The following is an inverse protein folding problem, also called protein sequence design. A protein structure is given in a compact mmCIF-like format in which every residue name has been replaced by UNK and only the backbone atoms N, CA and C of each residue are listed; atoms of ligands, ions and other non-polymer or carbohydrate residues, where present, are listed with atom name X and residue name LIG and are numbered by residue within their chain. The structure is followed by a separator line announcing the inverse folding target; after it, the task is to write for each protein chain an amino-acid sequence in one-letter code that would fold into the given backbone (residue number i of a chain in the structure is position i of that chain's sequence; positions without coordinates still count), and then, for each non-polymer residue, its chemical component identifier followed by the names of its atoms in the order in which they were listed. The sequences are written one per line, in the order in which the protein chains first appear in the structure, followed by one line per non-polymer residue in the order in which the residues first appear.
data_IF_322122267406
#
_entry.id   IF_322122267406
#
_cell.length_a   1.000
_cell.length_b   1.000
_cell.length_c   1.000
_cell.angle_alpha   90.00
_cell.angle_beta   90.00
_cell.angle_gamma   90.00
#
_symmetry.space_group_name_H-M   'P 1'
#
loop_
_entity.id
_entity.type
_entity.pdbx_description
1 polymer ?
#
# COMPACT_ATOMS: atom_id res chain seq x y z
N UNK A 1 -1.26 -56.84 -2.61
CA UNK A 1 -1.10 -57.49 -1.35
C UNK A 1 0.32 -56.97 -0.78
N UNK A 2 -0.05 -56.11 0.69
CA UNK A 2 -0.57 -56.18 1.94
C UNK A 2 0.60 -57.16 2.31
N UNK A 3 1.24 -57.48 3.44
CA UNK A 3 0.66 -56.65 4.75
C UNK A 3 2.39 -56.22 5.48
N UNK A 4 2.23 -55.00 6.02
CA UNK A 4 2.28 -54.86 7.35
C UNK A 4 3.36 -54.62 8.24
N UNK A 5 3.83 -53.56 8.81
CA UNK A 5 4.14 -52.90 10.36
C UNK A 5 5.69 -53.54 10.95
N UNK A 6 6.30 -52.65 11.35
CA UNK A 6 7.51 -52.57 12.70
C UNK A 6 8.50 -52.38 12.48
N UNK A 7 9.61 -52.36 12.99
CA UNK A 7 11.06 -52.39 13.71
C UNK A 7 11.64 -50.75 13.23
N UNK A 8 11.87 -49.67 13.84
CA UNK A 8 12.75 -49.34 14.89
C UNK A 8 14.28 -49.27 14.57
N UNK A 9 14.87 -48.25 14.54
CA UNK A 9 16.05 -47.97 15.63
C UNK A 9 16.64 -46.24 15.58
N UNK A 10 16.22 -45.41 16.38
CA UNK A 10 17.05 -44.60 16.71
C UNK A 10 18.94 -44.08 16.25
N UNK A 11 18.47 -42.79 15.88
CA UNK A 11 19.70 -42.04 16.74
C UNK A 11 19.42 -40.47 16.17
N UNK A 12 19.53 -39.60 17.44
CA UNK A 12 19.95 -38.60 17.66
C UNK A 12 19.33 -37.88 19.16
N UNK A 13 20.11 -38.62 20.09
CA UNK A 13 21.05 -37.44 21.28
C UNK A 13 21.91 -36.61 21.00
N UNK A 14 22.55 -35.72 21.40
CA UNK A 14 21.52 -34.49 22.04
C UNK A 14 22.83 -33.62 22.57
N UNK A 15 22.41 -32.07 21.77
CA UNK A 15 23.36 -31.11 23.20
C UNK A 15 22.45 -29.59 22.94
N UNK A 16 21.92 -29.08 24.41
CA UNK A 16 21.98 -28.27 25.31
C UNK A 16 20.89 -28.24 26.43
N UNK A 17 22.04 -28.38 27.51
CA UNK A 17 22.27 -28.52 28.65
C UNK A 17 22.33 -26.89 29.00
N UNK A 18 22.32 -25.67 29.40
CA UNK A 18 21.15 -25.36 30.65
C UNK A 18 21.59 -24.05 30.96
N UNK A 19 20.90 -23.13 31.68
CA UNK A 19 20.60 -22.54 32.83
C UNK A 19 19.54 -21.93 33.71
N UNK A 20 19.17 -22.17 35.02
CA UNK A 20 18.18 -21.84 35.40
C UNK A 20 18.28 -20.51 36.27
N UNK A 21 17.01 -19.80 37.11
CA UNK A 21 16.46 -19.58 37.88
C UNK A 21 15.55 -18.37 37.46
N UNK A 22 14.52 -18.09 38.76
CA UNK A 22 14.30 -19.06 39.91
C UNK A 22 12.86 -18.87 39.70
N UNK A 23 11.66 -20.01 40.38
CA UNK A 23 10.47 -19.61 40.80
C UNK A 23 9.80 -20.04 42.17
N UNK A 24 9.61 -19.34 42.83
CA UNK A 24 8.76 -20.09 44.10
C UNK A 24 7.19 -19.92 43.95
N UNK A 25 6.49 -21.06 44.85
CA UNK A 25 5.02 -21.34 44.14
C UNK A 25 4.30 -20.57 45.64
N UNK A 26 2.95 -20.42 45.24
CA UNK A 26 1.99 -21.18 46.49
C UNK A 26 0.47 -21.06 45.26
N UNK A 27 -0.31 -21.88 45.95
CA UNK A 27 -1.56 -22.24 45.38
C UNK A 27 -2.95 -21.45 46.56
N UNK A 28 -4.05 -21.28 45.19
CA UNK A 28 -5.21 -21.90 46.33
C UNK A 28 -5.89 -21.88 45.02
N UNK A 29 -7.04 -22.37 45.08
CA UNK A 29 -7.94 -23.22 45.24
C UNK A 29 -9.48 -22.49 45.27
N UNK A 30 -10.71 -23.05 44.60
CA UNK A 30 -12.15 -22.08 44.50
C UNK A 30 -12.71 -22.54 43.21
N UNK A 31 -13.98 -23.58 43.93
CA UNK A 31 -14.67 -24.11 43.37
C UNK A 31 -16.11 -23.87 42.37
N UNK A 32 -16.52 -24.78 41.78
CA UNK A 32 -18.10 -24.26 40.83
C UNK A 32 -17.96 -24.42 39.74
N UNK A 33 -18.36 -24.89 38.39
CA UNK A 33 -19.64 -26.33 38.52
C UNK A 33 -21.03 -25.27 38.44
N UNK A 34 -21.76 -25.66 37.24
CA UNK A 34 -22.21 -26.30 36.53
C UNK A 34 -23.41 -26.41 35.79
N UNK A 35 -23.44 -27.26 35.00
CA UNK A 35 -25.20 -27.19 33.72
C UNK A 35 -25.30 -25.44 32.92
N UNK A 36 -26.34 -25.74 31.86
CA UNK A 36 -26.92 -27.16 31.04
C UNK A 36 -26.11 -26.24 29.04
N UNK A 37 -26.55 -27.21 27.95
CA UNK A 37 -26.67 -26.70 27.23
C UNK A 37 -28.02 -26.96 26.43
N UNK A 38 -28.82 -26.50 25.49
CA UNK A 38 -29.73 -27.24 24.56
C UNK A 38 -30.68 -25.93 24.40
N UNK A 39 -31.66 -25.53 23.43
CA UNK A 39 -31.92 -26.25 22.32
C UNK A 39 -32.54 -24.92 21.30
N UNK A 40 -32.46 -25.43 20.04
CA UNK A 40 -33.27 -24.94 18.92
C UNK A 40 -34.26 -24.28 19.19
N UNK A 41 -34.86 -23.21 18.23
CA UNK A 41 -35.83 -23.23 17.01
C UNK A 41 -35.82 -22.00 16.02
N UNK A 42 -35.97 -22.39 14.71
CA UNK A 42 -36.26 -21.28 13.91
C UNK A 42 -37.44 -20.79 13.86
N UNK A 43 -38.05 -19.54 13.08
CA UNK A 43 -39.09 -19.78 12.75
C UNK A 43 -39.46 -18.45 11.48
N UNK A 44 -39.79 -18.63 10.70
CA UNK A 44 -39.98 -17.86 9.56
C UNK A 44 -41.63 -18.46 9.01
N UNK A 45 -42.66 -17.84 8.72
CA UNK A 45 -43.66 -18.02 7.85
C UNK A 45 -44.20 -16.04 7.54
N UNK A 46 -45.59 -15.88 6.16
CA UNK A 46 -45.94 -16.67 4.71
C UNK A 46 -46.54 -15.22 4.38
N UNK A 47 -46.43 -15.55 3.10
CA UNK A 47 -46.69 -14.28 2.37
C UNK A 47 -48.79 -14.13 1.80
N UNK A 48 -49.03 -13.16 1.54
CA UNK A 48 -50.06 -13.48 0.57
C UNK A 48 -50.03 -12.02 -0.71
N UNK A 49 -49.98 -11.44 -1.35
CA UNK A 49 -51.29 -11.13 -2.63
C UNK A 49 -51.68 -10.06 -2.13
N UNK A 50 -52.45 -9.83 -3.79
CA UNK A 50 -52.17 -9.61 -4.93
C UNK A 50 -53.77 -8.84 -5.65
N UNK A 51 -53.09 -8.02 -6.62
CA UNK A 51 -54.46 -7.17 -7.19
C UNK A 51 -53.73 -6.78 -8.71
N UNK A 52 -54.55 -7.10 -9.67
CA UNK A 52 -53.44 -6.69 -10.82
C UNK A 52 -54.33 -5.83 -11.98
N UNK A 53 -53.95 -5.37 -13.04
CA UNK A 53 -54.46 -4.67 -14.12
C UNK A 53 -53.42 -4.67 -15.04
N UNK A 54 -54.10 -5.27 -16.68
CA UNK A 54 -53.60 -4.84 -17.77
C UNK A 54 -55.17 -5.16 -18.45
N UNK A 55 -55.10 -4.51 -20.52
CA UNK A 55 -53.59 -4.20 -20.89
C UNK A 55 -54.43 -2.62 -21.70
N UNK A 56 -53.63 -2.11 -22.66
CA UNK A 56 -53.51 -1.71 -23.98
C UNK A 56 -52.21 -1.40 -24.59
N UNK A 57 -52.12 -1.60 -25.95
CA UNK A 57 -50.85 -1.00 -26.43
C UNK A 57 -51.22 0.08 -27.31
N UNK A 58 -50.23 0.66 -28.29
CA UNK A 58 -49.88 -0.34 -29.26
C UNK A 58 -47.80 -0.08 -29.66
N UNK A 59 -46.97 -1.13 -30.15
CA UNK A 59 -46.15 -0.98 -31.22
C UNK A 59 -45.50 -0.36 -31.96
N UNK A 60 -44.31 0.14 -31.77
CA UNK A 60 -43.19 0.55 -32.91
C UNK A 60 -42.21 -0.17 -33.12
N UNK A 61 -41.53 -0.88 -34.71
CA UNK A 61 -40.89 -1.47 -35.28
C UNK A 61 -39.39 -0.97 -35.22
N UNK A 62 -38.63 -1.72 -35.57
CA UNK A 62 -37.14 -1.64 -36.35
C UNK A 62 -35.99 -1.93 -35.39
N UNK A 63 -35.05 -2.36 -35.68
CA UNK A 63 -34.20 -2.99 -35.94
C UNK A 63 -33.59 -4.29 -35.94
N UNK A 64 -33.71 -5.39 -36.34
CA UNK A 64 -32.64 -6.12 -36.17
C UNK A 64 -31.17 -6.45 -36.59
N UNK A 65 -30.12 -6.07 -35.56
CA UNK A 65 -29.03 -6.17 -36.39
C UNK A 65 -28.54 -7.85 -36.39
N UNK A 66 -27.85 -8.37 -37.52
CA UNK A 66 -27.31 -9.72 -37.49
C UNK A 66 -25.83 -9.91 -36.70
N UNK A 67 -25.10 -10.94 -36.36
CA UNK A 67 -24.39 -11.25 -35.80
C UNK A 67 -23.26 -11.28 -36.07
N UNK A 68 -22.55 -10.66 -35.93
CA UNK A 68 -20.53 -10.18 -36.49
C UNK A 68 -20.13 -11.40 -36.80
N UNK A 69 -19.57 -11.95 -37.75
CA UNK A 69 -18.48 -13.46 -37.82
C UNK A 69 -17.51 -13.35 -36.99
N UNK A 70 -16.78 -14.08 -36.18
CA UNK A 70 -16.21 -13.84 -35.75
C UNK A 70 -14.58 -14.48 -36.41
N UNK A 71 -13.96 -13.38 -36.73
CA UNK A 71 -12.37 -14.40 -36.95
C UNK A 71 -11.29 -14.83 -36.22
N UNK A 72 -10.65 -15.80 -36.28
CA UNK A 72 -10.26 -17.11 -35.77
C UNK A 72 -8.58 -16.59 -35.19
N UNK A 73 -8.15 -15.89 -35.38
CA UNK A 73 -7.09 -15.12 -34.89
C UNK A 73 -6.55 -14.28 -33.71
N UNK A 74 -7.71 -14.17 -33.32
CA UNK A 74 -7.36 -13.18 -32.10
C UNK A 74 -7.24 -13.69 -30.32
N UNK A 75 -6.00 -14.76 -30.42
CA UNK A 75 -6.01 -15.52 -29.05
C UNK A 75 -5.56 -13.86 -27.93
N UNK A 76 -6.32 -13.48 -27.17
CA UNK A 76 -5.89 -12.95 -26.06
C UNK A 76 -5.62 -13.56 -24.70
N UNK A 77 -4.58 -13.70 -24.45
CA UNK A 77 -3.84 -14.42 -22.99
C UNK A 77 -3.85 -13.09 -22.06
N UNK A 78 -5.38 -13.36 -21.60
CA UNK A 78 -5.69 -12.46 -20.66
C UNK A 78 -4.19 -12.46 -19.64
N UNK A 79 -4.31 -11.55 -18.57
CA UNK A 79 -3.29 -11.44 -17.77
C UNK A 79 -3.26 -12.67 -16.99
N UNK A 80 -4.37 -13.08 -16.58
CA UNK A 80 -4.77 -14.43 -15.70
C UNK A 80 -3.86 -15.68 -16.31
N UNK A 81 -3.17 -15.96 -17.12
CA UNK A 81 -2.42 -16.68 -17.73
C UNK A 81 -0.62 -16.91 -17.60
N UNK A 82 -0.35 -15.27 -17.40
CA UNK A 82 0.99 -15.21 -16.30
C UNK A 82 1.17 -16.41 -15.08
N UNK A 83 2.60 -17.09 -15.43
CA UNK A 83 2.70 -17.78 -14.19
C UNK A 83 3.63 -16.71 -13.21
N UNK A 84 3.37 -16.58 -12.46
CA UNK A 84 4.04 -15.44 -11.43
C UNK A 84 4.66 -16.49 -10.40
N UNK A 85 6.30 -15.79 -9.93
CA UNK A 85 6.96 -16.92 -9.08
C UNK A 85 6.63 -16.37 -7.83
N UNK A 86 6.11 -15.36 -7.28
CA UNK A 86 5.38 -14.79 -6.32
C UNK A 86 5.50 -13.21 -5.96
N UNK A 87 5.81 -12.27 -5.38
CA UNK A 87 5.73 -10.71 -4.76
C UNK A 87 7.09 -10.26 -4.78
N UNK A 88 7.11 -9.18 -5.76
CA UNK A 88 8.32 -7.67 -5.49
C UNK A 88 8.14 -6.80 -4.99
N UNK A 89 8.46 -6.60 -3.60
CA UNK A 89 8.43 -5.54 -2.99
C UNK A 89 9.30 -4.29 -3.17
N UNK A 90 9.22 -3.30 -3.17
CA UNK A 90 10.08 -2.22 -3.20
C UNK A 90 10.26 -1.23 -1.64
N UNK A 91 11.02 -1.47 -1.22
CA UNK A 91 10.81 -0.18 0.48
C UNK A 91 12.11 0.58 0.36
N UNK A 92 12.14 1.34 1.68
CA UNK A 92 12.86 1.98 1.94
C UNK A 92 13.92 1.26 2.45
N UNK A 93 15.59 1.64 1.86
CA UNK A 93 16.68 0.99 2.73
C UNK A 93 16.17 0.73 4.17
N UNK A 94 16.95 -0.77 4.65
CA UNK A 94 16.77 -0.72 6.28
C UNK A 94 15.66 -1.05 6.96
N UNK A 95 14.38 -0.96 5.83
CA UNK A 95 13.02 -1.95 6.26
C UNK A 95 12.09 -2.96 5.64
N UNK A 96 13.36 -3.42 4.96
CA UNK A 96 13.65 -4.80 4.72
C UNK A 96 12.88 -5.98 5.31
N UNK A 97 12.99 -5.91 6.58
CA UNK A 97 12.30 -6.63 8.13
C UNK A 97 10.78 -6.40 8.18
N UNK A 98 10.52 -4.92 7.65
CA UNK A 98 8.92 -4.68 8.33
C UNK A 98 8.27 -4.68 6.81
N UNK A 99 9.13 -4.78 5.60
CA UNK A 99 8.12 -5.30 4.32
C UNK A 99 8.11 -6.95 4.34
N UNK A 100 8.77 -7.58 5.04
CA UNK A 100 8.73 -9.00 5.00
C UNK A 100 7.89 -9.70 5.45
N UNK A 101 7.40 -9.06 6.38
CA UNK A 101 6.46 -9.41 7.49
C UNK A 101 5.13 -8.95 7.11
N UNK A 102 5.04 -8.20 6.42
CA UNK A 102 3.57 -7.87 5.65
C UNK A 102 3.16 -8.62 4.19
N UNK A 103 4.57 -9.19 3.46
CA UNK A 103 4.26 -9.83 2.54
C UNK A 103 4.45 -11.47 3.15
N UNK A 104 4.82 -11.74 3.88
CA UNK A 104 4.41 -13.40 4.65
C UNK A 104 2.59 -12.96 4.82
N UNK A 105 2.54 -12.33 6.10
CA UNK A 105 1.14 -12.23 6.09
C UNK A 105 0.07 -11.82 4.98
N UNK A 106 0.26 -10.99 3.61
CA UNK A 106 -0.42 -11.13 2.81
C UNK A 106 -0.77 -11.96 1.32
N UNK A 107 0.76 -12.79 1.77
CA UNK A 107 0.89 -14.05 1.06
C UNK A 107 -0.33 -15.35 1.89
N UNK A 108 0.11 -15.45 3.07
CA UNK A 108 -0.84 -15.95 3.97
C UNK A 108 -2.43 -16.20 3.64
N UNK A 109 -2.66 -14.59 3.62
CA UNK A 109 -4.16 -14.54 3.67
C UNK A 109 -4.60 -14.60 2.48
N UNK A 110 -3.74 -14.25 1.14
CA UNK A 110 -3.95 -15.06 -0.43
C UNK A 110 -3.98 -16.38 -0.27
N UNK A 111 -3.44 -17.57 0.74
CA UNK A 111 -3.36 -18.67 0.44
C UNK A 111 -2.27 -19.22 -0.72
N UNK A 112 -1.29 -18.23 -0.97
CA UNK A 112 0.22 -18.66 -1.23
C UNK A 112 1.08 -19.22 -0.96
N UNK A 113 1.65 -20.17 -1.01
CA UNK A 113 2.88 -20.93 -0.45
C UNK A 113 4.25 -20.73 -0.83
N UNK A 114 4.91 -20.38 -0.30
CA UNK A 114 6.35 -20.24 -0.23
C UNK A 114 7.38 -19.44 0.85
N UNK A 115 7.88 -18.42 0.01
CA UNK A 115 9.16 -18.32 1.67
C UNK A 115 9.77 -16.81 0.81
N UNK A 116 10.24 -15.92 2.37
CA UNK A 116 10.01 -14.44 1.82
C UNK A 116 12.30 -14.70 1.89
N UNK A 117 12.36 -13.57 1.17
CA UNK A 117 13.91 -13.59 1.03
C UNK A 117 13.83 -11.53 1.13
N UNK A 118 14.83 -11.93 1.85
CA UNK A 118 15.19 -9.67 2.56
C UNK A 118 16.61 -9.72 3.24
N UNK A 119 17.16 -9.01 2.23
CA UNK A 119 18.63 -9.32 2.21
C UNK A 119 18.55 -7.18 3.35
N UNK A 120 19.49 -7.19 4.20
CA UNK A 120 19.23 -5.62 5.16
C UNK A 120 19.99 -4.92 3.83
N UNK A 121 19.17 -3.35 3.92
CA UNK A 121 19.38 -2.61 2.83
C UNK A 121 19.82 -2.57 1.53
N UNK A 122 18.71 -3.54 1.32
CA UNK A 122 19.01 -3.71 -0.35
C UNK A 122 17.69 -2.62 -0.92
N UNK A 123 16.72 -2.40 -0.03
CA UNK A 123 15.88 -1.50 -0.78
C UNK A 123 14.73 -2.02 -1.18
N UNK A 124 14.66 -3.57 -1.13
CA UNK A 124 13.60 -4.38 -1.84
C UNK A 124 13.34 -5.91 -1.02
N UNK A 125 11.76 -6.34 -1.19
CA UNK A 125 11.77 -7.52 -0.49
C UNK A 125 11.04 -8.85 -1.69
N UNK A 126 11.54 -10.01 -1.63
CA UNK A 126 10.68 -10.93 -2.71
C UNK A 126 10.20 -11.62 -1.71
N UNK A 127 8.89 -12.61 -1.42
CA UNK A 127 8.16 -13.24 -1.49
C UNK A 127 8.34 -14.32 -3.13
N UNK A 128 8.93 -15.53 -2.60
CA UNK A 128 8.61 -16.57 -3.88
C UNK A 128 8.03 -18.06 -3.05
N UNK A 129 6.92 -18.53 -4.35
CA UNK A 129 6.32 -19.34 -4.15
C UNK A 129 7.13 -20.50 -4.76
N UNK A 130 6.59 -21.73 -3.49
CA UNK A 130 7.40 -22.87 -3.97
C UNK A 130 7.11 -23.69 -5.46
N UNK A 131 5.79 -23.19 -6.23
CA UNK A 131 5.27 -23.60 -7.37
C UNK A 131 4.85 -22.32 -8.19
N UNK A 132 5.10 -22.02 -9.56
CA UNK A 132 4.76 -20.89 -10.57
C UNK A 132 2.92 -20.72 -10.20
N UNK A 133 2.56 -19.67 -9.96
CA UNK A 133 1.32 -19.60 -9.54
C UNK A 133 0.52 -18.67 -11.06
N UNK A 134 -0.77 -18.82 -11.83
CA UNK A 134 -1.44 -17.80 -12.20
C UNK A 134 -1.69 -16.77 -11.14
N UNK A 135 -1.82 -15.49 -11.94
CA UNK A 135 -0.92 -14.04 -11.66
C UNK A 135 -3.21 -14.38 -11.18
N UNK A 136 -3.86 -14.55 -11.61
CA UNK A 136 -5.79 -14.65 -11.42
C UNK A 136 -5.11 -14.79 -9.91
N UNK A 137 -5.21 -15.98 -9.18
CA UNK A 137 -4.81 -16.50 -7.99
C UNK A 137 -4.48 -15.03 -6.76
N UNK A 138 -3.38 -13.83 -7.14
CA UNK A 138 -2.63 -13.39 -6.36
C UNK A 138 -3.93 -12.41 -5.62
N UNK A 139 -5.03 -12.37 -6.62
CA UNK A 139 -6.43 -11.26 -6.20
C UNK A 139 -5.47 -9.95 -5.65
N UNK A 140 -6.00 -9.36 -4.40
CA UNK A 140 -5.77 -8.60 -3.97
C UNK A 140 -4.70 -8.10 -3.39
N UNK A 141 -3.69 -9.74 -3.14
CA UNK A 141 -2.07 -9.64 -2.51
C UNK A 141 -1.07 -8.65 -3.57
N UNK A 142 -1.41 -8.20 -4.93
CA UNK A 142 -0.96 -7.14 -5.71
C UNK A 142 -1.51 -6.23 -6.18
N UNK A 143 -2.06 -5.31 -4.66
CA UNK A 143 -2.62 -4.21 -4.68
C UNK A 143 -1.22 -3.64 -3.61
N UNK A 144 -0.85 -2.77 -4.14
CA UNK A 144 0.59 -1.85 -3.92
C UNK A 144 -0.22 -1.27 -2.40
N UNK A 145 -0.62 -0.65 -2.31
CA UNK A 145 -1.88 0.31 -1.22
C UNK A 145 -1.59 -0.26 -0.11
N UNK A 146 -1.97 -2.03 -0.04
CA UNK A 146 -2.29 -2.29 0.89
C UNK A 146 -1.32 -2.48 2.06
N UNK A 147 -0.07 -3.28 1.96
CA UNK A 147 1.16 -2.99 3.06
C UNK A 147 1.53 -1.56 3.38
N UNK A 148 2.02 -1.50 4.56
CA UNK A 148 2.64 -0.16 4.94
C UNK A 148 3.66 0.39 4.16
N UNK A 149 4.81 -1.03 4.59
CA UNK A 149 6.47 -0.60 4.15
C UNK A 149 6.36 -0.54 2.69
N UNK A 150 5.64 -1.11 1.56
CA UNK A 150 5.22 -1.11 0.29
C UNK A 150 5.83 0.32 -0.54
N UNK A 151 6.01 0.39 -0.98
CA UNK A 151 6.57 1.84 -2.30
C UNK A 151 5.71 1.29 -3.15
N UNK A 152 5.94 0.12 -3.85
CA UNK A 152 5.67 -0.44 -5.07
C UNK A 152 5.14 -2.18 -4.58
N UNK A 153 4.25 -2.50 -4.96
CA UNK A 153 4.73 -4.53 -4.70
C UNK A 153 3.75 -4.67 -5.87
N UNK A 154 4.67 -5.95 -6.94
CA UNK A 154 4.27 -6.27 -7.78
C UNK A 154 4.50 -7.93 -8.22
N UNK A 155 3.30 -8.52 -8.74
CA UNK A 155 3.85 -9.94 -9.17
C UNK A 155 4.79 -10.31 -10.02
N UNK A 156 5.90 -11.11 -9.53
CA UNK A 156 7.09 -11.52 -10.57
C UNK A 156 7.09 -12.67 -11.27
N UNK A 157 8.22 -13.08 -12.25
CA UNK A 157 7.58 -13.77 -13.51
C UNK A 157 8.97 -14.61 -13.49
N UNK A 158 9.92 -13.66 -13.37
CA UNK A 158 11.09 -14.32 -14.23
C UNK A 158 12.25 -13.38 -13.65
N UNK A 159 13.53 -13.86 -13.08
CA UNK A 159 14.80 -13.26 -12.64
C UNK A 159 15.90 -13.40 -13.87
N UNK A 160 16.11 -12.89 -14.33
CA UNK A 160 17.55 -12.85 -15.84
C UNK A 160 18.76 -12.63 -14.84
N UNK A 161 19.51 -13.64 -14.88
CA UNK A 161 21.31 -13.41 -14.43
C UNK A 161 22.03 -13.73 -15.70
N UNK A 162 23.37 -13.21 -14.76
CA UNK A 162 24.54 -13.11 -16.06
C UNK A 162 24.17 -12.30 -17.28
N UNK A 163 23.67 -10.89 -16.80
CA UNK A 163 23.26 -10.31 -18.33
C UNK A 163 24.91 -10.18 -18.81
N UNK A 164 24.98 -9.93 -20.01
CA UNK A 164 25.97 -9.87 -20.64
C UNK A 164 26.29 -8.52 -21.25
N UNK A 165 27.37 -7.54 -20.47
CA UNK A 165 27.33 -5.95 -20.97
C UNK A 165 27.08 -5.86 -22.26
N UNK A 166 27.41 -6.32 -23.40
CA UNK A 166 26.99 -5.90 -24.68
C UNK A 166 25.55 -6.14 -24.98
N UNK A 167 25.46 -7.30 -24.71
CA UNK A 167 23.44 -7.50 -24.63
C UNK A 167 22.82 -7.82 -23.64
N UNK A 168 22.27 -6.89 -23.37
CA UNK A 168 21.42 -6.82 -21.74
C UNK A 168 19.94 -7.14 -22.25
N UNK A 169 19.84 -6.88 -23.74
CA UNK A 169 18.19 -6.67 -24.18
C UNK A 169 17.55 -7.84 -24.66
N UNK A 170 18.66 -8.56 -25.24
CA UNK A 170 18.12 -10.42 -25.73
C UNK A 170 17.78 -11.16 -24.51
N UNK A 171 18.43 -11.34 -23.56
CA UNK A 171 18.24 -12.21 -22.44
C UNK A 171 16.78 -11.86 -21.54
N UNK A 172 16.69 -10.31 -21.62
CA UNK A 172 15.39 -10.23 -20.71
C UNK A 172 14.09 -10.12 -21.87
N UNK A 173 14.33 -10.02 -23.28
CA UNK A 173 13.53 -9.83 -24.20
C UNK A 173 12.53 -11.80 -24.49
N UNK A 174 13.90 -12.69 -24.13
CA UNK A 174 13.39 -13.85 -24.51
C UNK A 174 12.77 -14.45 -22.98
N UNK A 175 13.28 -14.23 -21.67
CA UNK A 175 12.82 -13.94 -20.65
C UNK A 175 10.92 -13.62 -20.86
N UNK A 176 11.41 -12.63 -21.19
CA UNK A 176 9.33 -12.00 -21.72
C UNK A 176 8.67 -12.69 -22.53
N UNK A 177 8.98 -13.24 -23.46
CA UNK A 177 8.79 -13.73 -24.80
C UNK A 177 8.44 -15.53 -24.56
N UNK A 178 9.66 -16.06 -23.21
CA UNK A 178 8.80 -17.32 -22.63
C UNK A 178 7.22 -17.32 -21.63
N UNK A 179 7.08 -15.84 -20.84
CA UNK A 179 6.07 -16.04 -20.17
C UNK A 179 4.71 -15.87 -21.54
N UNK A 180 5.04 -15.66 -22.55
CA UNK A 180 3.66 -15.46 -23.09
C UNK A 180 2.71 -14.28 -22.76
N UNK A 181 3.16 -13.74 -21.66
CA UNK A 181 2.71 -12.07 -21.87
C UNK A 181 2.72 -10.87 -22.56
N UNK A 182 2.12 -10.45 -22.48
CA UNK A 182 2.04 -8.65 -23.49
C UNK A 182 1.37 -7.41 -22.65
N UNK A 183 2.73 -6.49 -23.09
CA UNK A 183 2.44 -4.97 -22.26
C UNK A 183 1.96 -3.89 -22.79
N UNK A 184 1.76 -3.42 -21.95
CA UNK A 184 1.70 -1.52 -22.58
C UNK A 184 2.84 -0.52 -22.62
N UNK A 185 3.34 -0.99 -21.45
CA UNK A 185 4.53 -0.14 -21.16
C UNK A 185 5.98 -0.93 -20.52
N UNK A 186 6.77 -0.15 -20.22
CA UNK A 186 7.73 -0.82 -19.90
C UNK A 186 8.59 0.29 -19.19
N UNK A 187 9.14 -0.40 -17.99
CA UNK A 187 9.27 0.51 -16.53
C UNK A 187 10.76 0.40 -15.90
N UNK A 188 12.05 0.55 -16.03
CA UNK A 188 13.59 0.09 -15.89
C UNK A 188 13.54 1.03 -14.34
N UNK A 189 13.94 0.41 -13.28
CA UNK A 189 13.91 0.57 -11.73
C UNK A 189 15.22 0.23 -11.22
N UNK A 190 15.40 0.88 -10.27
CA UNK A 190 16.47 0.13 -9.22
C UNK A 190 15.96 0.05 -8.07
N UNK A 191 16.24 -0.67 -6.62
CA UNK A 191 16.64 -0.07 -5.39
C UNK A 191 16.70 1.09 -4.82
N UNK A 192 16.37 1.90 -3.79
CA UNK A 192 16.16 2.79 -3.66
C UNK A 192 17.61 3.07 -2.44
N UNK A 193 18.45 2.76 -3.24
CA UNK A 193 19.89 2.69 -2.19
C UNK A 193 21.16 3.58 -2.79
N UNK A 194 22.07 4.07 -2.26
CA UNK A 194 22.97 4.79 -2.87
C UNK A 194 23.78 4.64 -3.91
N UNK A 195 24.33 2.95 -4.41
CA UNK A 195 24.65 2.18 -4.65
C UNK A 195 24.07 1.74 -6.29
N UNK A 196 23.02 1.69 -5.70
CA UNK A 196 21.35 1.47 -7.13
C UNK A 196 21.51 2.90 -7.80
N UNK A 197 20.89 3.69 -7.01
CA UNK A 197 21.09 5.35 -7.96
C UNK A 197 22.34 5.16 -9.13
N UNK A 198 23.43 4.55 -8.92
CA UNK A 198 24.53 5.28 -9.50
C UNK A 198 23.99 4.69 -11.03
N UNK A 199 23.17 2.97 -10.93
CA UNK A 199 22.29 2.56 -12.47
C UNK A 199 21.44 3.61 -12.35
N UNK A 200 20.56 4.10 -11.96
CA UNK A 200 19.47 5.07 -12.36
C UNK A 200 19.61 5.92 -14.08
N UNK A 201 21.02 6.41 -14.35
CA UNK A 201 21.28 6.56 -15.60
C UNK A 201 21.53 5.68 -16.71
N UNK A 202 22.00 4.58 -16.19
CA UNK A 202 21.66 3.42 -17.11
C UNK A 202 20.34 2.94 -17.59
N UNK A 203 19.39 2.65 -16.87
CA UNK A 203 18.36 2.75 -16.93
C UNK A 203 17.65 3.39 -17.55
N UNK A 204 17.57 4.63 -17.68
CA UNK A 204 17.03 5.65 -18.14
C UNK A 204 17.42 5.49 -19.69
N UNK A 205 19.02 5.59 -19.96
CA UNK A 205 19.09 5.43 -21.24
C UNK A 205 18.74 3.94 -21.96
N UNK A 206 18.66 3.04 -21.16
CA UNK A 206 18.32 1.69 -21.68
C UNK A 206 16.71 1.16 -22.13
N UNK A 207 16.19 2.10 -21.50
CA UNK A 207 14.64 1.71 -21.59
C UNK A 207 13.89 2.06 -23.17
N UNK A 208 14.79 2.92 -24.12
CA UNK A 208 13.96 3.37 -25.36
C UNK A 208 14.77 2.08 -25.96
N UNK A 209 16.07 1.49 -25.83
CA UNK A 209 16.89 0.24 -26.79
C UNK A 209 15.88 -1.02 -26.36
N UNK A 210 15.40 -0.76 -25.10
CA UNK A 210 14.59 -2.53 -24.70
C UNK A 210 13.32 -2.47 -25.12
N UNK A 211 12.51 -1.38 -25.24
CA UNK A 211 10.97 -0.98 -25.44
C UNK A 211 11.06 -1.48 -26.89
N UNK A 212 12.28 -0.76 -27.78
CA UNK A 212 12.18 -0.96 -29.34
C UNK A 212 12.69 -2.76 -29.52
N UNK A 213 13.42 -3.45 -28.74
CA UNK A 213 13.59 -5.26 -28.75
C UNK A 213 12.10 -5.41 -28.66
N UNK A 214 11.68 -5.61 -27.61
CA UNK A 214 10.21 -5.85 -26.82
C UNK A 214 8.96 -5.76 -27.60
N UNK A 215 9.08 -4.70 -28.47
CA UNK A 215 7.94 -4.53 -29.90
C UNK A 215 8.33 -4.96 -30.88
N UNK A 216 9.25 -5.28 -31.35
CA UNK A 216 9.59 -6.34 -32.53
C UNK A 216 9.72 -7.91 -32.02
N UNK A 217 10.11 -8.09 -30.89
CA UNK A 217 9.55 -9.30 -30.28
C UNK A 217 8.14 -9.51 -30.45
N UNK A 218 7.16 -8.56 -30.18
CA UNK A 218 5.96 -9.00 -30.31
C UNK A 218 4.95 -8.87 -28.53
N UNK A 219 5.88 -8.55 -27.63
CA UNK A 219 5.68 -8.25 -26.46
C UNK A 219 5.46 -7.15 -25.98
N UNK A 220 5.50 -6.06 -26.65
CA UNK A 220 5.30 -4.50 -26.58
C UNK A 220 4.34 -4.05 -27.07
N UNK A 221 3.23 -3.41 -26.45
CA UNK A 221 1.79 -2.63 -27.22
C UNK A 221 1.35 -1.63 -26.63
N UNK A 222 2.21 -0.46 -27.84
CA UNK A 222 1.87 0.66 -26.22
C UNK A 222 1.00 1.48 -26.75
N UNK A 223 -0.08 0.94 -28.06
CA UNK A 223 -0.77 1.63 -28.10
C UNK A 223 -2.51 0.77 -27.62
N UNK A 224 -2.41 -0.02 -26.58
CA UNK A 224 -3.21 -1.15 -26.78
C UNK A 224 -3.34 -1.04 -24.54
N UNK A 225 -4.04 0.00 -24.19
CA UNK A 225 -4.88 -0.02 -23.20
C UNK A 225 -4.86 -0.84 -22.52
N UNK A 226 -5.29 -1.64 -20.61
CA UNK A 226 -5.44 -2.92 -20.03
C UNK A 226 -4.55 -3.82 -20.13
N UNK A 227 -3.29 -4.24 -21.49
CA UNK A 227 -1.84 -4.55 -20.75
C UNK A 227 -1.36 -3.98 -19.89
N UNK A 228 -1.03 -5.37 -18.87
CA UNK A 228 0.14 -4.52 -17.86
C UNK A 228 1.15 -3.93 -18.39
N UNK A 229 1.97 -3.28 -17.46
CA UNK A 229 3.33 -2.59 -17.60
C UNK A 229 4.35 -3.49 -17.43
N UNK A 230 5.52 -3.56 -17.77
CA UNK A 230 6.47 -4.61 -17.89
C UNK A 230 7.48 -3.54 -16.89
N UNK A 231 7.85 -3.86 -15.33
CA UNK A 231 8.77 -3.93 -15.03
C UNK A 231 9.79 -5.02 -14.53
N UNK A 232 10.94 -3.56 -15.06
CA UNK A 232 12.28 -4.47 -14.94
C UNK A 232 13.36 -3.59 -13.40
N UNK A 233 13.39 -4.31 -12.37
CA UNK A 233 14.52 -4.14 -11.63
C UNK A 233 15.64 -4.65 -11.71
N UNK A 234 16.63 -3.72 -12.00
CA UNK A 234 18.50 -3.63 -11.72
C UNK A 234 19.00 -3.84 -10.78
N UNK A 235 18.68 -5.11 -9.74
CA UNK A 235 19.17 -5.53 -8.20
C UNK A 235 21.47 -5.51 -8.75
N UNK A 236 21.48 -5.71 -9.18
CA UNK A 236 22.88 -5.75 -9.68
C UNK A 236 23.37 -5.19 -11.11
N UNK A 237 24.41 -5.05 -12.16
CA UNK A 237 24.59 -4.85 -13.08
C UNK A 237 24.39 -6.13 -14.28
N UNK A 238 24.37 -7.45 -13.68
CA UNK A 238 24.32 -8.51 -14.40
C UNK A 238 22.76 -9.17 -13.89
N UNK A 239 21.99 -8.83 -12.92
CA UNK A 239 20.58 -9.09 -12.58
C UNK A 239 19.66 -8.34 -12.36
N UNK A 240 18.36 -8.84 -13.15
CA UNK A 240 17.15 -8.20 -13.45
C UNK A 240 16.35 -8.95 -13.06
N UNK A 241 15.27 -8.39 -12.06
CA UNK A 241 14.07 -8.71 -12.27
C UNK A 241 13.10 -8.38 -12.83
N UNK A 242 11.88 -9.49 -13.29
CA UNK A 242 10.81 -9.23 -14.19
C UNK A 242 9.14 -9.21 -13.44
N UNK A 243 8.28 -7.98 -13.52
CA UNK A 243 7.36 -8.42 -12.45
C UNK A 243 6.39 -7.28 -13.36
N UNK A 244 5.09 -8.13 -13.46
CA UNK A 244 3.84 -6.75 -14.44
C UNK A 244 2.93 -6.15 -13.41
N UNK A 245 3.05 -5.55 -13.54
CA UNK A 245 2.32 -4.00 -12.44
C UNK A 245 0.69 -3.96 -13.57
N UNK A 246 -0.44 -4.69 -13.23
CA UNK A 246 -1.45 -4.63 -13.59
C UNK A 246 -2.11 -3.37 -13.25
N UNK A 247 -2.95 -2.27 -13.96
CA UNK A 247 -3.45 -1.42 -14.27
C UNK A 247 -4.33 -1.05 -13.02
N UNK A 248 -4.03 -0.10 -12.30
CA UNK A 248 -5.03 0.14 -11.02
C UNK A 248 -4.46 -0.75 -10.01
N UNK A 249 -3.54 -1.77 -9.80
CA UNK A 249 -3.05 -2.40 -8.85
C UNK A 249 -1.77 -2.11 -8.49
N UNK A 250 -0.65 -1.25 -9.43
CA UNK A 250 0.55 -1.10 -9.08
C UNK A 250 0.57 0.44 -9.16
N UNK A 251 1.61 1.11 -8.79
CA UNK A 251 1.96 2.42 -8.49
C UNK A 251 2.54 2.82 -9.92
N UNK A 252 1.97 4.05 -10.43
CA UNK A 252 2.31 4.44 -11.79
C UNK A 252 3.61 5.10 -11.66
N UNK A 253 4.14 5.70 -10.37
CA UNK A 253 5.61 6.21 -10.21
C UNK A 253 6.69 5.44 -10.48
N UNK A 254 7.55 5.37 -10.81
CA UNK A 254 8.82 4.74 -10.49
C UNK A 254 9.63 4.72 -9.42
N UNK A 255 9.96 3.64 -8.98
CA UNK A 255 10.32 2.63 -8.09
C UNK A 255 9.44 3.28 -7.18
N UNK A 256 7.99 3.24 -7.25
CA UNK A 256 6.81 3.63 -6.22
C UNK A 256 7.47 5.20 -5.43
N UNK A 257 7.34 6.25 -6.06
CA UNK A 257 8.08 7.26 -5.75
C UNK A 257 7.73 8.68 -6.62
N UNK A 258 6.67 9.33 -6.06
CA UNK A 258 5.99 10.74 -6.79
C UNK A 258 7.60 11.60 -6.76
N UNK A 259 7.49 12.07 -8.64
CA UNK A 259 8.17 12.91 -8.60
C UNK A 259 7.71 14.42 -8.15
N UNK A 260 7.90 14.83 -6.67
CA UNK A 260 8.25 16.46 -6.26
C UNK A 260 8.92 17.09 -6.72
N UNK A 261 8.85 18.03 -6.86
CA UNK A 261 9.74 19.16 -7.03
C UNK A 261 9.83 20.28 -5.96
N UNK A 262 10.40 20.26 -4.67
CA UNK A 262 11.10 21.12 -3.51
C UNK A 262 10.47 22.60 -3.96
N UNK A 263 9.35 23.57 -3.81
CA UNK A 263 9.83 25.00 -3.68
C UNK A 263 10.75 25.50 -3.31
N UNK A 264 11.61 26.53 -3.32
CA UNK A 264 12.32 27.07 -2.70
C UNK A 264 12.01 28.47 -1.88
N UNK A 265 10.78 28.31 -1.56
CA UNK A 265 10.85 29.47 -0.82
C UNK A 265 9.74 28.52 0.30
N UNK A 266 9.77 26.98 0.04
CA UNK A 266 9.55 26.27 0.94
C UNK A 266 10.23 26.27 2.60
N UNK A 267 9.01 26.71 3.53
CA UNK A 267 9.91 26.52 4.94
C UNK A 267 10.83 25.91 5.94
N UNK A 268 10.50 24.53 5.29
CA UNK A 268 11.26 22.85 5.52
C UNK A 268 10.98 22.11 4.70
N UNK A 269 11.93 21.19 4.84
CA UNK A 269 11.68 19.83 3.88
C UNK A 269 10.54 18.81 4.42
N UNK A 270 10.01 19.10 5.30
CA UNK A 270 8.62 18.27 5.83
C UNK A 270 7.45 18.40 4.92
N UNK A 271 7.44 19.65 4.09
CA UNK A 271 6.63 20.59 3.02
C UNK A 271 6.46 19.20 1.76
N UNK A 272 7.40 18.40 1.80
CA UNK A 272 7.77 17.33 0.68
C UNK A 272 6.63 16.31 1.37
N UNK A 273 6.60 15.79 2.64
CA UNK A 273 5.76 14.57 2.97
C UNK A 273 4.26 14.89 2.40
N UNK A 274 3.34 15.99 3.27
CA UNK A 274 2.62 16.45 2.75
C UNK A 274 1.86 16.16 1.20
N UNK A 275 2.61 17.10 0.36
CA UNK A 275 2.33 17.04 -0.85
C UNK A 275 2.79 15.41 -1.01
N UNK A 276 3.27 14.34 -0.80
CA UNK A 276 3.74 13.56 -1.40
C UNK A 276 2.66 12.33 -0.45
N UNK A 277 1.75 12.64 0.50
CA UNK A 277 0.78 11.99 1.09
C UNK A 277 -0.49 12.41 0.10
N UNK A 278 -0.21 13.70 0.01
CA UNK A 278 -1.60 13.85 -1.03
C UNK A 278 -1.29 12.96 -2.64
N UNK A 279 -0.65 12.77 -2.94
CA UNK A 279 -0.29 12.24 -3.60
C UNK A 279 -0.48 10.46 -4.04
N UNK A 280 0.17 10.12 -2.54
CA UNK A 280 0.24 8.37 -2.56
C UNK A 280 -0.96 7.91 -2.13
N UNK A 281 -1.52 8.65 -0.90
CA UNK A 281 -2.31 8.24 0.17
C UNK A 281 -3.97 8.31 -0.62
N UNK A 282 -4.31 9.24 -1.43
CA UNK A 282 -4.96 9.80 -2.36
C UNK A 282 -5.44 9.34 -3.61
N UNK A 283 -6.57 8.85 -4.32
CA UNK A 283 -6.56 8.94 -5.49
C UNK A 283 -7.17 10.33 -6.05
N UNK A 284 -6.74 10.01 -7.39
CA UNK A 284 -6.42 12.33 -8.48
C UNK A 284 -8.00 12.07 -8.49
N UNK A 285 -9.34 11.62 -8.49
CA UNK A 285 -10.45 12.13 -8.46
C UNK A 285 -10.92 12.60 -7.24
N UNK A 286 -10.59 11.56 -6.09
CA UNK A 286 -10.34 12.02 -5.05
C UNK A 286 -9.93 12.94 -4.39
N UNK A 287 -8.86 13.41 -4.61
CA UNK A 287 -7.93 14.48 -4.12
C UNK A 287 -8.71 15.73 -4.60
N UNK A 288 -8.62 16.04 -6.37
CA UNK A 288 -9.67 16.93 -6.77
C UNK A 288 -11.04 17.25 -6.15
N UNK A 289 -12.21 16.53 -5.44
CA UNK A 289 -13.22 16.32 -5.04
C UNK A 289 -12.92 16.73 -3.62
N UNK A 290 -11.58 16.09 -2.71
CA UNK A 290 -12.14 16.64 -1.64
C UNK A 290 -11.15 18.03 -0.80
N UNK A 291 -9.87 17.52 -1.70
CA UNK A 291 -9.04 18.87 -1.64
C UNK A 291 -9.05 20.37 -2.30
N UNK A 292 -10.32 20.93 -1.72
CA UNK A 292 -10.61 22.11 -2.59
C UNK A 292 -10.57 23.64 -2.19
N UNK A 293 -9.81 24.92 -2.92
CA UNK A 293 -9.49 26.49 -2.26
C UNK A 293 -11.04 26.41 -1.47
N UNK A 294 -10.51 27.52 -0.76
CA UNK A 294 -11.48 28.30 0.48
C UNK A 294 -11.88 27.46 1.77
N UNK A 295 -11.43 26.10 1.89
CA UNK A 295 -11.68 24.94 2.85
C UNK A 295 -10.58 25.39 3.88
N UNK A 296 -11.40 25.22 4.93
CA UNK A 296 -11.05 25.60 6.29
C UNK A 296 -9.66 24.58 7.14
N UNK A 297 -8.93 24.77 7.31
CA UNK A 297 -7.75 23.71 7.74
C UNK A 297 -7.33 23.71 8.99
N UNK A 298 -6.46 23.25 9.68
CA UNK A 298 -5.89 22.83 11.34
C UNK A 298 -4.55 22.23 10.71
N UNK A 299 -3.33 22.86 11.30
CA UNK A 299 -2.42 22.18 11.59
C UNK A 299 -1.17 22.34 13.10
N UNK A 300 -1.34 21.00 13.37
CA UNK A 300 -1.32 20.74 15.13
C UNK A 300 0.29 20.55 14.44
N UNK A 301 0.98 21.46 15.48
CA UNK A 301 2.83 21.21 15.92
C UNK A 301 3.27 21.57 14.28
N UNK A 302 2.68 23.03 13.85
CA UNK A 302 2.82 23.65 12.62
C UNK A 302 4.13 24.21 12.39
N UNK A 303 5.12 24.27 13.88
CA UNK A 303 6.60 24.67 13.63
C UNK A 303 7.33 23.92 12.90
N UNK A 304 8.19 24.43 11.76
CA UNK A 304 8.37 25.89 11.21
C UNK A 304 6.96 26.39 10.31
N UNK A 305 6.09 26.00 9.71
CA UNK A 305 5.48 26.01 8.58
C UNK A 305 5.18 25.05 7.54
N UNK A 306 5.69 24.09 7.48
CA UNK A 306 6.15 22.85 6.41
C UNK A 306 4.59 22.43 6.09
N UNK A 307 3.84 21.97 6.56
CA UNK A 307 2.55 21.67 6.34
C UNK A 307 1.66 22.81 6.23
N UNK A 308 1.30 23.75 6.73
CA UNK A 308 0.50 24.94 6.49
C UNK A 308 1.13 25.52 5.10
N UNK A 309 2.55 25.38 5.31
CA UNK A 309 2.74 25.81 3.48
C UNK A 309 2.15 25.38 2.56
N UNK A 310 2.63 23.99 2.43
CA UNK A 310 1.25 22.88 1.41
C UNK A 310 -0.21 23.17 1.56
N UNK A 311 -0.38 23.58 2.60
CA UNK A 311 -2.10 23.40 2.62
C UNK A 311 -2.23 24.65 1.73
N UNK A 312 -2.04 25.90 2.37
CA UNK A 312 -1.96 27.26 1.96
C UNK A 312 -2.09 27.97 0.31
N UNK A 313 -0.75 26.96 -0.50
CA UNK A 313 -0.24 26.68 -1.83
C UNK A 313 -1.84 26.58 -2.28
N UNK A 314 -2.37 25.63 -1.79
CA UNK A 314 -3.16 24.93 -2.67
C UNK A 314 -4.58 25.52 -2.61
N UNK A 315 -4.63 27.00 -1.35
CA UNK A 315 -5.58 27.66 -1.49
C UNK A 315 -6.95 27.82 -0.19
N UNK A 316 -5.80 27.00 0.39
CA UNK A 316 -6.83 26.74 1.55
C UNK A 316 -6.36 27.52 3.25
N UNK A 317 -7.26 28.23 3.62
CA UNK A 317 -7.31 28.94 5.17
C UNK A 317 -6.83 28.36 6.30
N UNK A 318 -5.65 28.45 7.05
CA UNK A 318 -4.89 27.49 7.61
C UNK A 318 -5.13 28.13 9.30
N UNK A 319 -5.80 27.79 10.62
CA UNK A 319 -5.14 27.74 11.55
C UNK A 319 -4.19 27.23 12.10
N UNK A 320 -3.10 27.30 12.32
CA UNK A 320 -1.70 26.88 12.40
C UNK A 320 -1.33 26.97 14.09
N UNK A 321 -1.46 25.84 14.51
CA UNK A 321 -1.28 25.45 16.38
C UNK A 321 0.22 25.43 16.44
N UNK A 322 1.04 26.44 16.98
CA UNK A 322 2.02 25.62 17.75
C UNK A 322 2.53 26.78 18.69
N UNK A 323 3.45 26.75 19.83
CA UNK A 323 4.37 27.73 20.57
C UNK A 323 5.27 28.58 19.83
N UNK A 324 6.28 27.43 19.38
CA UNK A 324 6.81 27.69 17.98
C UNK A 324 6.95 28.74 17.03
N UNK A 325 7.55 29.37 16.63
CA UNK A 325 7.04 31.03 15.07
C UNK A 325 7.38 30.15 13.93
N UNK A 326 6.04 30.08 13.32
CA UNK A 326 6.73 29.99 11.73
C UNK A 326 7.30 30.87 11.12
N UNK A 327 7.66 30.47 10.11
CA UNK A 327 8.61 31.21 9.13
C UNK A 327 8.12 32.43 8.68
N UNK A 328 8.19 33.56 7.99
CA UNK A 328 7.96 34.77 7.53
C UNK A 328 7.35 34.61 6.38
N UNK A 329 7.85 33.83 5.28
CA UNK A 329 7.48 33.14 4.06
C UNK A 329 6.23 32.30 4.12
N UNK A 330 5.74 32.04 5.56
CA UNK A 330 4.16 31.11 6.00
C UNK A 330 3.33 32.41 6.16
N UNK A 331 3.97 33.05 7.57
CA UNK A 331 3.05 34.35 7.68
C UNK A 331 2.86 35.22 6.48
N UNK A 332 3.50 35.55 5.57
CA UNK A 332 3.19 36.48 4.09
C UNK A 332 1.92 36.55 3.51
N UNK A 333 0.85 35.59 3.79
CA UNK A 333 -0.60 35.61 3.63
C UNK A 333 -1.57 35.32 4.24
N UNK A 334 -2.18 36.45 3.96
CA UNK A 334 -3.57 36.11 5.09
C UNK A 334 -4.63 35.36 5.18
N UNK A 335 -3.90 34.04 4.45
CA UNK A 335 -4.33 33.01 4.69
C UNK A 335 -3.88 31.77 5.88
N UNK A 336 -3.04 32.58 6.73
CA UNK A 336 -2.53 31.93 7.91
C UNK A 336 -2.94 32.83 9.31
N UNK A 337 -3.61 32.01 9.89
CA UNK A 337 -4.05 32.42 11.63
C UNK A 337 -2.87 31.66 12.30
N UNK A 338 -1.33 32.06 13.22
CA UNK A 338 -1.08 31.34 13.92
C UNK A 338 -1.10 32.00 15.46
N UNK A 339 -2.12 30.26 16.23
CA UNK A 339 -2.08 30.50 17.43
C UNK A 339 -1.20 30.14 18.32
N UNK A 340 -0.71 30.28 18.99
CA UNK A 340 0.40 29.70 20.40
C UNK A 340 -0.30 29.26 21.22
N UNK A 341 -0.61 27.95 21.20
CA UNK A 341 -1.67 26.62 21.80
C UNK A 341 -0.66 25.32 21.63
N UNK A 342 -1.42 24.80 22.56
CA UNK A 342 -0.73 23.37 22.37
C UNK A 342 -1.63 22.40 21.35
N UNK A 343 -0.78 21.53 20.82
CA UNK A 343 -1.73 20.69 19.97
C UNK A 343 -2.63 19.89 20.54
N UNK A 344 -2.40 19.03 21.11
CA UNK A 344 -2.98 18.15 22.49
C UNK A 344 -4.13 18.79 22.84
N UNK A 345 -4.22 20.18 23.40
CA UNK A 345 -5.30 20.36 24.42
C UNK A 345 -6.39 21.70 23.28
N UNK A 346 -5.69 22.47 22.28
CA UNK A 346 -6.54 23.18 21.53
C UNK A 346 -7.44 22.82 20.85
N UNK A 347 -8.62 22.84 20.62
CA UNK A 347 -9.80 22.20 19.73
C UNK A 347 -10.53 23.63 19.54
N UNK A 348 -10.68 23.65 17.38
CA UNK A 348 -11.96 24.79 17.15
C UNK A 348 -12.85 24.61 17.36
N UNK A 349 -13.15 26.02 17.21
CA UNK A 349 -14.91 26.60 17.64
C UNK A 349 -16.03 26.22 17.09
N UNK A 350 -15.52 25.94 15.05
CA UNK A 350 -16.22 25.28 14.20
C UNK A 350 -15.60 24.13 13.47
N UNK A 351 -16.33 23.14 13.17
CA UNK A 351 -15.45 22.12 12.32
C UNK A 351 -14.66 22.23 11.27
N UNK A 352 -13.54 21.94 10.65
CA UNK A 352 -12.93 22.17 9.45
C UNK A 352 -13.18 21.34 8.72
N UNK A 353 -12.81 21.98 7.91
CA UNK A 353 -12.33 20.45 6.14
C UNK A 353 -11.15 19.34 6.79
N UNK A 354 -10.01 20.07 6.92
CA UNK A 354 -8.40 19.44 7.19
C UNK A 354 -8.47 19.37 8.43
N UNK A 355 -7.58 18.50 8.79
CA UNK A 355 -6.61 18.54 10.07
C UNK A 355 -5.66 17.96 9.98
N UNK A 356 -4.40 18.46 10.05
CA UNK A 356 -3.14 17.78 10.17
C UNK A 356 -2.10 18.16 11.21
N UNK A 357 -0.77 16.86 11.44
CA UNK A 357 -0.14 16.90 12.27
C UNK A 357 0.94 16.27 11.90
N UNK A 358 2.18 16.64 12.05
CA UNK A 358 3.32 16.37 12.25
C UNK A 358 4.22 16.35 13.14
N UNK A 359 3.53 16.36 14.34
CA UNK A 359 4.39 16.09 15.83
C UNK A 359 4.94 15.28 15.73
N UNK A 360 6.39 15.53 17.09
CA UNK A 360 7.16 14.86 17.27
C UNK A 360 7.00 13.80 18.75
N UNK A 361 5.77 13.32 18.78
CA UNK A 361 5.32 12.85 20.12
C UNK A 361 4.83 10.79 19.73
N UNK A 362 4.84 10.43 20.89
CA UNK A 362 4.30 8.94 20.72
C UNK A 362 3.18 8.71 19.62
N UNK A 363 3.42 7.53 19.17
CA UNK A 363 2.14 7.27 18.00
C UNK A 363 1.13 7.21 18.29
N UNK A 364 1.02 6.28 19.32
CA UNK A 364 -0.21 6.06 19.79
C UNK A 364 -0.80 7.37 20.98
N UNK A 365 0.17 8.52 21.10
CA UNK A 365 -0.75 9.54 21.48
C UNK A 365 -1.12 10.34 20.45
N UNK A 366 -0.73 10.24 19.29
CA UNK A 366 -1.41 10.91 17.86
C UNK A 366 -2.74 10.31 17.24
N UNK A 367 -2.49 8.83 17.27
CA UNK A 367 -3.73 8.21 16.88
C UNK A 367 -4.75 7.97 17.87
N UNK A 368 -4.53 8.15 19.58
CA UNK A 368 -5.76 8.69 19.78
C UNK A 368 -6.60 10.24 19.66
N UNK A 369 -5.07 11.12 19.91
CA UNK A 369 -6.06 12.61 19.04
C UNK A 369 -6.30 12.66 17.78
N UNK A 370 -5.70 12.20 16.67
CA UNK A 370 -6.51 12.22 15.72
C UNK A 370 -8.02 11.24 15.58
N UNK A 371 -8.12 10.26 16.02
CA UNK A 371 -9.37 9.80 15.62
C UNK A 371 -10.38 9.99 17.10
N UNK A 372 -10.03 11.19 18.40
CA UNK A 372 -10.78 11.78 18.64
C UNK A 372 -11.30 12.85 17.96
N UNK A 373 -10.29 13.67 16.99
CA UNK A 373 -10.69 14.53 16.48
C UNK A 373 -12.00 13.74 14.84
N UNK A 374 -11.76 12.95 14.73
CA UNK A 374 -12.28 12.63 13.58
C UNK A 374 -13.98 12.18 14.58
N UNK A 375 -13.93 11.28 15.57
CA UNK A 375 -14.77 10.97 16.16
C UNK A 375 -16.12 11.93 16.74
N UNK A 376 -15.14 13.31 16.83
CA UNK A 376 -16.41 14.22 17.26
C UNK A 376 -16.28 15.19 16.27
N UNK A 377 -16.03 14.76 15.13
CA UNK A 377 -17.14 15.83 13.59
C UNK A 377 -16.06 16.96 13.67
N UNK A 378 -14.47 17.41 14.58
CA UNK A 378 -13.73 18.45 14.44
C UNK A 378 -13.11 18.50 12.96
N UNK A 379 -12.61 17.66 12.33
CA UNK A 379 -12.52 17.79 10.94
C UNK A 379 -13.20 16.87 10.15
N UNK A 380 -13.53 16.71 8.64
CA UNK A 380 -13.64 16.00 7.74
C UNK A 380 -12.83 14.87 7.27
N UNK A 381 -11.59 15.58 7.10
CA UNK A 381 -10.13 14.78 6.73
C UNK A 381 -9.43 15.24 7.07
N UNK A 382 -8.09 14.10 7.57
CA UNK A 382 -7.15 14.11 8.25
C UNK A 382 -5.56 13.47 8.10
N UNK A 383 -4.25 14.34 7.58
CA UNK A 383 -3.16 13.75 7.39
C UNK A 383 -2.25 13.89 8.48
N UNK A 384 -1.58 12.46 8.97
CA UNK A 384 -1.07 12.53 10.06
C UNK A 384 0.37 12.04 9.85
N UNK A 385 1.22 12.18 10.56
CA UNK A 385 2.52 11.23 10.88
C UNK A 385 2.66 10.32 12.24
N UNK A 386 3.07 9.14 12.14
CA UNK A 386 3.35 8.16 13.31
C UNK A 386 4.59 8.24 13.59
N UNK A 387 5.51 8.60 14.41
CA UNK A 387 6.95 7.91 14.52
C UNK A 387 7.17 6.69 15.01
N UNK A 388 7.96 5.87 14.58
CA UNK A 388 7.73 4.40 14.95
C UNK A 388 9.14 4.11 15.52
N UNK A 389 8.51 3.30 16.61
CA UNK A 389 9.93 3.12 17.36
C UNK A 389 11.41 2.47 16.53
N UNK A 390 12.27 1.98 17.57
CA UNK A 390 13.31 1.45 17.03
C UNK A 390 13.47 -0.08 16.66
N UNK A 391 12.31 -0.73 17.34
CA UNK A 391 12.05 -2.12 17.10
C UNK A 391 10.54 -2.62 16.88
N UNK A 392 9.57 -3.28 16.52
CA UNK A 392 8.30 -3.53 16.83
C UNK A 392 7.67 -2.65 15.58
N UNK A 393 8.39 -2.54 14.58
CA UNK A 393 7.92 -1.25 14.06
C UNK A 393 6.22 -1.10 13.20
N UNK A 394 6.07 -2.76 12.61
CA UNK A 394 4.80 -3.63 11.83
C UNK A 394 3.89 -3.04 13.40
N UNK A 395 3.94 -4.39 14.49
CA UNK A 395 3.20 -3.91 15.66
C UNK A 395 2.79 -2.95 16.29
N UNK A 396 4.00 -1.87 16.43
CA UNK A 396 3.48 -0.42 16.62
C UNK A 396 2.35 0.16 15.97
N UNK A 397 2.36 0.33 15.11
CA UNK A 397 1.53 0.62 13.75
C UNK A 397 0.35 0.31 13.60
N UNK A 398 0.51 -1.12 14.17
CA UNK A 398 -1.00 -2.28 13.99
C UNK A 398 -1.64 -1.60 15.62
N UNK A 399 -1.14 -1.28 16.77
CA UNK A 399 -1.46 -0.61 18.23
C UNK A 399 -1.67 0.40 17.45
N UNK A 400 -1.54 1.36 16.63
CA UNK A 400 -2.48 2.32 16.70
C UNK A 400 -3.88 2.69 15.59
N UNK A 401 -3.74 2.13 14.47
CA UNK A 401 -4.52 0.93 13.78
C UNK A 401 -6.13 0.85 14.76
N UNK A 402 -5.24 0.04 15.88
CA UNK A 402 -6.32 -0.97 16.86
C UNK A 402 -6.99 0.43 17.87
N UNK A 403 -6.07 1.45 18.02
CA UNK A 403 -6.29 2.36 18.80
C UNK A 403 -7.51 3.53 18.17
N UNK A 404 -7.51 3.89 16.59
CA UNK A 404 -8.10 4.38 15.92
C UNK A 404 -9.48 3.36 15.75
N UNK A 405 -9.75 2.38 15.19
CA UNK A 405 -10.80 1.57 15.32
C UNK A 405 -11.98 1.30 16.50
N UNK A 406 -11.16 1.09 17.38
CA UNK A 406 -11.46 1.25 18.58
C UNK A 406 -12.29 2.73 19.30
N UNK A 407 -12.35 3.63 18.75
CA UNK A 407 -12.42 5.13 19.16
C UNK A 407 -13.54 5.38 18.63
N UNK A 408 -13.76 4.78 16.72
CA UNK A 408 -14.52 4.96 15.68
C UNK A 408 -15.82 3.67 15.77
N UNK A 409 -15.35 2.74 16.63
CA UNK A 409 -16.27 1.57 16.68
C UNK A 409 -17.90 2.35 16.76
N UNK A 410 -18.19 3.06 17.59
CA UNK A 410 -19.35 3.72 17.86
C UNK A 410 -19.59 4.59 16.90
N UNK A 411 -18.87 5.37 16.14
CA UNK A 411 -18.74 6.65 15.05
C UNK A 411 -19.53 5.93 14.17
N UNK A 412 -19.02 4.90 13.34
CA UNK A 412 -19.69 4.45 11.82
C UNK A 412 -18.40 3.99 11.04
N UNK A 413 -18.18 3.41 9.62
CA UNK A 413 -17.62 3.58 9.15
C UNK A 413 -16.50 4.44 8.65
N UNK A 414 -15.10 3.78 8.77
CA UNK A 414 -14.06 4.70 8.32
C UNK A 414 -13.27 4.06 7.00
N UNK A 415 -12.32 5.11 6.72
CA UNK A 415 -10.78 4.75 5.46
C UNK A 415 -9.95 5.76 6.36
N UNK A 416 -8.70 4.17 6.68
CA UNK A 416 -7.58 4.68 7.14
C UNK A 416 -6.47 3.93 6.44
N UNK A 417 -5.72 5.05 5.49
CA UNK A 417 -4.50 4.59 4.60
C UNK A 417 -3.41 4.80 5.38
N UNK A 418 -2.50 4.07 5.12
CA UNK A 418 -1.07 4.21 6.15
C UNK A 418 0.19 3.58 5.09
N UNK A 419 0.84 4.93 4.97
CA UNK A 419 2.20 4.40 4.38
C UNK A 419 3.46 4.87 4.56
N UNK A 420 4.22 4.49 4.48
CA UNK A 420 5.91 4.54 4.57
C UNK A 420 6.38 5.49 3.36
N UNK A 421 6.35 6.90 3.30
CA UNK A 421 5.82 7.23 1.98
C UNK A 421 7.87 7.52 1.95
N UNK A 422 7.97 8.38 0.77
CA UNK A 422 9.87 8.60 0.12
C UNK A 422 10.32 9.09 1.03
N UNK A 423 9.88 10.81 1.72
CA UNK A 423 10.05 11.65 2.31
C UNK A 423 10.00 11.11 4.39
N UNK A 424 9.47 9.84 4.39
CA UNK A 424 9.20 9.72 5.30
C UNK A 424 10.94 8.72 5.60
N UNK A 425 11.21 8.98 7.63
CA UNK A 425 12.19 8.04 7.63
C UNK A 425 11.79 7.18 8.96
N UNK A 426 11.96 7.43 10.25
CA UNK A 426 11.56 6.78 11.64
C UNK A 426 10.06 7.11 11.37
N UNK A 427 9.35 6.77 10.20
CA UNK A 427 7.80 7.27 10.80
C UNK A 427 7.26 7.01 9.73
N UNK A 428 5.88 6.89 9.54
CA UNK A 428 5.34 6.44 8.68
C UNK A 428 3.73 7.08 8.26
N UNK A 429 2.86 7.81 7.15
CA UNK A 429 2.00 8.82 7.53
C UNK A 429 1.08 8.26 7.06
N UNK A 430 -0.18 8.46 7.61
CA UNK A 430 -1.33 8.16 7.98
C UNK A 430 -2.83 9.18 7.24
N UNK A 431 -3.77 8.81 6.39
CA UNK A 431 -4.50 9.15 6.19
C UNK A 431 -5.88 9.08 6.49
N UNK A 432 -6.84 9.77 7.19
CA UNK A 432 -7.86 8.92 7.78
C UNK A 432 -9.36 9.95 7.95
N UNK A 433 -10.52 9.52 7.37
CA UNK A 433 -12.08 10.44 7.05
C UNK A 433 -13.10 9.20 7.41
N UNK A 434 -14.48 9.80 7.74
CA UNK A 434 -15.29 8.83 8.08
C UNK A 434 -15.90 8.73 6.50
N UNK A 435 -16.61 7.23 6.27
CA UNK A 435 -17.51 6.74 4.98
C UNK A 435 -18.52 7.31 5.73
N UNK A 436 -19.38 7.94 4.15
CA UNK A 436 -20.29 8.76 4.39
C UNK A 436 -21.40 8.14 3.75
#
# INVERSE_FOLDING_TARGET
MIDARAGLHRRLRACRRSYTDHGDAKAAAGTSAVLASAALAAYHPLPCSDSGRRPRGPVRTHHTAAPARTDPMNQHTPAAALACAGLLGYCRAGFEKELAAELDDIAAEAGLIGYVRAEPDSGYVIYETFEPTPLGNFGESTDWRRPVFARQLLPWFARVEDLPERDRATPIVDAVKASGQRFSGVMLETPDTDEAKQRSGFCKRFTEPLATALEKAGCLRSSRAGLPVLHVLFTSATTAWLAAGQPGQCSTWQMGVPRLRMPSNAPSRSTAKLSEAFMTLLEEGERDSILRAGQRAVDLGAAPGGWTWQLVHRGLRVTAIDNGPLRDSVMATEMVEHLKADGFTWRPHRPVDWMVCDMVEQPSRIASLVAEWVATGRCRYTVFNLKLPMKRRVEAVEQCRELIRKRLASVGPYDLRIKHLYHDREEVTAFLTLKR
#
